data_IF_487782753739
#
_entry.id   IF_487782753739
#
_cell.length_a   1.000
_cell.length_b   1.000
_cell.length_c   1.000
_cell.angle_alpha   90.00
_cell.angle_beta   90.00
_cell.angle_gamma   90.00
#
_symmetry.space_group_name_H-M   'P 1'
#
loop_
_entity.id
_entity.type
_entity.pdbx_description
1 polymer ?
#
# COMPACT_ATOMS: atom_id res chain seq x y z
N UNK A 1 -45.57 4.24 31.89
CA UNK A 1 -45.04 3.22 30.94
C UNK A 1 -44.04 4.19 30.00
N UNK A 2 -43.09 4.89 30.53
CA UNK A 2 -42.22 5.83 29.77
C UNK A 2 -41.03 4.76 29.90
N UNK A 3 -40.83 3.91 28.69
CA UNK A 3 -39.24 3.69 28.25
C UNK A 3 -38.40 4.83 27.48
N UNK A 4 -37.68 4.83 28.37
CA UNK A 4 -36.77 6.28 28.67
C UNK A 4 -35.98 6.14 27.18
N UNK A 5 -36.40 7.31 26.44
CA UNK A 5 -35.68 8.02 25.14
C UNK A 5 -34.34 7.92 25.17
N UNK A 6 -33.96 7.31 26.26
CA UNK A 6 -32.01 7.46 26.26
C UNK A 6 -31.60 5.97 26.54
N UNK A 7 -32.69 5.55 26.88
CA UNK A 7 -32.22 4.08 26.43
C UNK A 7 -31.98 3.70 25.27
N UNK A 8 -33.06 4.01 24.02
CA UNK A 8 -32.81 3.74 22.89
C UNK A 8 -32.43 4.49 21.93
N UNK A 9 -31.64 5.78 22.32
CA UNK A 9 -30.65 6.31 21.80
C UNK A 9 -28.83 5.73 21.87
N UNK A 10 -28.59 5.04 23.34
CA UNK A 10 -27.40 4.33 23.68
C UNK A 10 -27.22 3.66 23.17
N UNK A 11 -28.76 2.50 22.76
CA UNK A 11 -28.67 1.11 21.92
C UNK A 11 -27.98 1.42 20.77
N UNK A 12 -28.86 2.62 19.73
CA UNK A 12 -28.72 3.39 18.23
C UNK A 12 -27.34 3.33 18.29
N UNK A 13 -26.72 3.95 19.03
CA UNK A 13 -25.35 4.90 19.20
C UNK A 13 -23.87 3.38 19.39
N UNK A 14 -24.27 2.37 20.14
CA UNK A 14 -23.53 1.35 20.67
C UNK A 14 -23.62 0.65 19.35
N UNK A 15 -24.72 0.26 18.49
CA UNK A 15 -24.87 -0.18 17.77
C UNK A 15 -24.57 -0.12 16.27
N UNK A 16 -24.23 1.35 15.91
CA UNK A 16 -23.83 2.07 14.83
C UNK A 16 -22.05 1.98 14.75
N UNK A 17 -21.93 2.25 15.66
CA UNK A 17 -20.72 2.35 16.29
C UNK A 17 -19.35 0.75 16.13
N UNK A 18 -20.12 -0.60 16.69
CA UNK A 18 -19.59 -1.82 16.39
C UNK A 18 -19.50 -1.85 14.86
N UNK A 19 -20.72 -1.79 14.09
CA UNK A 19 -20.48 -2.37 12.88
C UNK A 19 -19.73 -1.29 11.88
N UNK A 20 -19.22 -0.13 12.08
CA UNK A 20 -18.25 0.87 11.35
C UNK A 20 -17.01 0.10 11.79
N UNK A 21 -16.95 -0.19 12.83
CA UNK A 21 -15.32 -0.52 13.25
C UNK A 21 -15.00 -1.80 12.66
N UNK A 22 -15.90 -2.87 12.36
CA UNK A 22 -15.76 -3.93 11.99
C UNK A 22 -15.47 -3.99 10.41
N UNK A 23 -16.00 -3.08 9.99
CA UNK A 23 -16.09 -2.30 8.46
C UNK A 23 -14.65 -1.88 8.25
N UNK A 24 -14.02 -1.31 9.18
CA UNK A 24 -13.24 -0.08 8.87
C UNK A 24 -11.62 -1.56 8.90
N UNK A 25 -11.63 -2.44 10.03
CA UNK A 25 -10.90 -3.71 10.34
C UNK A 25 -10.40 -4.40 8.84
N UNK A 26 -11.58 -4.92 8.93
CA UNK A 26 -11.56 -4.85 7.71
C UNK A 26 -11.09 -5.01 5.97
N UNK A 27 -11.09 -3.49 5.81
CA UNK A 27 -10.83 -2.69 4.81
C UNK A 27 -9.34 -2.05 4.79
N UNK A 28 -8.70 -2.78 6.13
CA UNK A 28 -7.05 -2.11 6.76
C UNK A 28 -6.40 -3.28 6.89
N UNK A 29 -7.15 -4.55 6.35
CA UNK A 29 -6.47 -5.69 6.54
C UNK A 29 -5.52 -6.07 5.20
N UNK A 30 -5.45 -5.42 4.05
CA UNK A 30 -5.38 -5.82 2.83
C UNK A 30 -3.84 -5.16 3.01
N UNK A 31 -3.79 -3.70 3.40
CA UNK A 31 -3.03 -2.87 3.55
C UNK A 31 -1.93 -2.85 4.36
N UNK A 32 -2.28 -3.37 5.57
CA UNK A 32 -1.27 -4.30 6.71
C UNK A 32 -0.68 -5.34 6.52
N UNK A 33 -1.34 -6.35 5.31
CA UNK A 33 -0.56 -7.55 4.41
C UNK A 33 0.46 -7.04 3.75
N UNK A 34 -0.05 -6.17 3.15
CA UNK A 34 1.20 -5.42 2.16
C UNK A 34 2.28 -4.81 2.93
N UNK A 35 2.29 -4.11 3.62
CA UNK A 35 3.30 -3.19 4.25
C UNK A 35 4.09 -3.99 5.26
N UNK A 36 3.65 -4.99 6.23
CA UNK A 36 4.13 -6.02 6.71
C UNK A 36 4.87 -7.13 5.99
N UNK A 37 4.20 -7.45 4.73
CA UNK A 37 5.01 -8.99 4.31
C UNK A 37 6.41 -8.01 3.03
N UNK A 38 6.15 -6.27 2.83
CA UNK A 38 7.29 -5.48 2.36
C UNK A 38 8.26 -5.73 2.84
N UNK A 39 8.11 -5.34 4.20
CA UNK A 39 9.19 -4.84 5.50
C UNK A 39 9.84 -6.77 6.01
N UNK A 40 9.12 -7.17 5.62
CA UNK A 40 9.87 -8.76 6.03
C UNK A 40 10.88 -9.14 4.61
N UNK A 41 9.97 -9.19 3.78
CA UNK A 41 10.67 -9.25 2.46
C UNK A 41 12.11 -8.35 2.46
N UNK A 42 11.97 -6.92 2.84
CA UNK A 42 13.04 -5.90 2.89
C UNK A 42 13.84 -6.28 3.90
N UNK A 43 13.61 -7.04 4.96
CA UNK A 43 14.59 -7.44 6.43
C UNK A 43 15.34 -8.68 5.66
N UNK A 44 14.85 -9.37 4.94
CA UNK A 44 15.25 -10.99 4.21
C UNK A 44 16.38 -10.71 3.01
N UNK A 45 15.88 -9.40 2.33
CA UNK A 45 16.84 -8.80 1.21
C UNK A 45 18.34 -8.27 1.16
N UNK A 46 18.18 -7.85 3.10
CA UNK A 46 19.56 -7.58 3.69
C UNK A 46 20.22 -8.68 3.94
N UNK A 47 20.02 -9.56 4.23
CA UNK A 47 20.70 -10.84 4.48
C UNK A 47 21.19 -11.45 3.34
N UNK A 48 19.97 -11.95 2.47
CA UNK A 48 20.00 -12.65 1.07
C UNK A 48 19.36 -11.77 0.01
N UNK A 49 20.58 -10.68 -0.93
CA UNK A 49 19.10 -10.22 -1.96
C UNK A 49 19.33 -11.53 -2.88
N UNK A 50 19.86 -12.44 -3.51
CA UNK A 50 20.03 -13.07 -4.23
C UNK A 50 18.78 -14.35 -4.28
N UNK A 51 18.90 -14.60 -2.84
CA UNK A 51 18.12 -15.51 -2.32
C UNK A 51 16.58 -15.70 -2.59
N UNK A 52 15.77 -13.97 -2.51
CA UNK A 52 15.08 -13.01 -2.05
C UNK A 52 14.13 -13.05 -3.51
N UNK A 53 14.81 -12.81 -4.91
CA UNK A 53 14.22 -12.54 -6.12
C UNK A 53 13.45 -13.51 -6.14
N UNK A 54 13.40 -14.77 -6.14
CA UNK A 54 11.89 -15.15 -6.29
C UNK A 54 10.58 -15.07 -5.15
N UNK A 55 11.01 -14.44 -3.91
CA UNK A 55 9.84 -13.94 -2.89
C UNK A 55 9.58 -12.80 -3.61
N UNK A 56 10.23 -11.63 -4.28
CA UNK A 56 9.77 -10.37 -4.88
C UNK A 56 9.05 -10.84 -6.20
N UNK A 57 9.36 -11.65 -6.70
CA UNK A 57 8.65 -11.74 -7.84
C UNK A 57 7.30 -12.64 -7.87
N UNK A 58 7.34 -13.33 -6.83
CA UNK A 58 5.88 -14.10 -6.20
C UNK A 58 5.26 -13.17 -5.86
N UNK A 59 5.39 -11.93 -5.11
CA UNK A 59 4.85 -10.61 -4.36
C UNK A 59 4.44 -10.07 -5.30
N UNK A 60 4.87 -9.53 -6.43
CA UNK A 60 4.28 -9.19 -7.64
C UNK A 60 2.59 -9.02 -7.65
N UNK A 61 2.79 -10.49 -8.64
CA UNK A 61 0.74 -10.56 -8.72
C UNK A 61 0.22 -10.87 -7.34
N UNK A 62 0.79 -10.70 -6.02
CA UNK A 62 0.08 -10.21 -4.64
C UNK A 62 -0.34 -9.30 -4.69
N UNK A 63 0.55 -8.40 -4.69
CA UNK A 63 -0.33 -6.75 -5.05
C UNK A 63 -0.79 -6.77 -6.03
N UNK A 64 -0.75 -7.15 -7.12
CA UNK A 64 -1.19 -7.01 -8.24
C UNK A 64 -2.86 -7.57 -7.61
N UNK A 65 -2.90 -8.61 -7.10
CA UNK A 65 -4.40 -8.92 -6.55
C UNK A 65 -5.09 -8.65 -5.98
N UNK A 66 -4.32 -8.30 -4.93
CA UNK A 66 -4.62 -6.89 -3.70
C UNK A 66 -5.50 -5.39 -4.19
N UNK A 67 -4.70 -5.36 -5.08
CA UNK A 67 -5.18 -4.22 -6.14
C UNK A 67 -6.14 -4.79 -6.74
N UNK A 68 -6.74 -5.23 -7.62
CA UNK A 68 -7.65 -5.53 -7.64
C UNK A 68 -9.01 -5.09 -6.93
N UNK A 69 -8.90 -6.34 -5.56
CA UNK A 69 -9.70 -6.27 -4.34
C UNK A 69 -10.47 -5.38 -3.99
N UNK A 70 -9.12 -4.28 -3.86
CA UNK A 70 -9.25 -2.48 -3.73
C UNK A 70 -10.13 -1.86 -4.13
N UNK A 71 -10.62 -2.11 -5.10
CA UNK A 71 -11.42 -0.81 -5.97
C UNK A 71 -13.32 -0.84 -5.78
N UNK A 72 -13.55 -1.40 -4.94
CA UNK A 72 -14.91 -1.56 -4.76
C UNK A 72 -15.57 0.06 -3.66
N UNK A 73 -14.66 0.37 -2.97
CA UNK A 73 -15.15 1.46 -2.18
C UNK A 73 -14.81 2.52 -2.97
N UNK A 74 -14.23 2.98 -3.88
CA UNK A 74 -13.42 4.03 -4.67
C UNK A 74 -14.29 4.17 -6.03
N UNK A 75 -14.77 2.84 -7.00
CA UNK A 75 -15.66 3.02 -7.79
C UNK A 75 -16.66 3.61 -7.43
N UNK A 76 -17.32 3.19 -6.26
CA UNK A 76 -18.58 3.52 -5.67
C UNK A 76 -18.60 5.11 -5.36
N UNK A 77 -17.80 6.20 -5.35
CA UNK A 77 -17.50 7.52 -4.91
C UNK A 77 -17.53 8.15 -6.08
N UNK A 78 -16.22 7.71 -7.05
CA UNK A 78 -16.21 8.48 -8.49
C UNK A 78 -17.18 7.98 -9.50
N UNK A 79 -17.94 7.60 -9.48
CA UNK A 79 -19.76 6.86 -10.00
C UNK A 79 -18.80 6.66 -11.45
N UNK A 80 -17.68 5.70 -11.68
CA UNK A 80 -17.30 4.64 -12.34
C UNK A 80 -17.60 3.59 -12.65
N UNK A 81 -17.77 3.10 -13.61
CA UNK A 81 -17.76 1.61 -13.93
C UNK A 81 -17.03 0.65 -13.50
N UNK A 82 -17.63 -0.51 -12.42
CA UNK A 82 -16.36 -1.11 -11.95
C UNK A 82 -15.69 -1.83 -13.56
N UNK A 83 -16.15 -2.51 -14.35
CA UNK A 83 -15.53 -3.23 -15.16
C UNK A 83 -14.68 -2.03 -16.02
N UNK A 84 -14.57 -1.15 -15.93
CA UNK A 84 -13.67 -0.24 -16.65
C UNK A 84 -12.64 -0.13 -15.43
N UNK A 85 -12.34 -0.21 -14.43
CA UNK A 85 -12.00 0.27 -13.22
C UNK A 85 -11.11 -1.12 -13.15
N UNK A 86 -11.91 -2.85 -13.31
CA UNK A 86 -10.88 -3.75 -13.18
C UNK A 86 -9.95 -3.91 -14.68
N UNK A 87 -11.18 -3.66 -15.93
CA UNK A 87 -10.07 -3.64 -16.69
C UNK A 87 -8.63 -2.61 -16.86
N UNK A 88 -8.62 -1.76 -16.49
CA UNK A 88 -7.31 -0.54 -16.07
C UNK A 88 -6.71 -1.37 -15.21
N UNK A 89 -7.21 -1.90 -13.96
CA UNK A 89 -6.01 -2.90 -13.27
C UNK A 89 -5.78 -3.82 -13.56
N UNK A 90 -5.95 -4.49 -14.49
CA UNK A 90 -5.55 -6.10 -15.41
C UNK A 90 -4.88 -5.76 -16.30
N UNK A 91 -5.11 -4.40 -16.66
CA UNK A 91 -3.94 -3.80 -17.93
C UNK A 91 -2.88 -3.60 -17.53
N UNK A 92 -2.68 -2.61 -16.51
CA UNK A 92 -1.57 -2.27 -15.36
C UNK A 92 -0.75 -2.84 -14.89
N UNK A 93 -1.39 -4.07 -14.37
CA UNK A 93 -0.34 -5.22 -13.78
C UNK A 93 -0.28 -6.28 -14.49
N UNK A 94 -0.82 -6.21 -15.82
CA UNK A 94 -0.79 -7.32 -17.00
C UNK A 94 0.49 -6.61 -17.57
N UNK A 95 0.36 -5.59 -18.14
CA UNK A 95 2.17 -5.29 -18.64
C UNK A 95 3.17 -5.20 -17.80
N UNK A 96 3.10 -5.05 -16.28
CA UNK A 96 4.04 -5.25 -15.22
C UNK A 96 4.62 -6.55 -15.32
N UNK A 97 4.06 -7.31 -15.05
CA UNK A 97 3.70 -8.95 -15.27
C UNK A 97 4.90 -9.47 -16.34
N UNK A 98 3.83 -8.86 -17.57
CA UNK A 98 4.49 -9.50 -19.29
C UNK A 98 5.81 -8.97 -19.22
N UNK A 99 6.22 -7.59 -18.82
CA UNK A 99 7.78 -6.84 -18.79
C UNK A 99 8.07 -7.83 -18.10
N UNK A 100 8.25 -8.36 -16.92
CA UNK A 100 8.70 -9.05 -16.06
C UNK A 100 9.17 -9.94 -16.56
N UNK A 101 7.99 -10.85 -17.44
CA UNK A 101 8.25 -12.33 -17.76
C UNK A 101 9.32 -12.00 -19.08
N UNK A 102 9.42 -11.37 -19.85
CA UNK A 102 10.15 -10.84 -21.37
C UNK A 102 11.26 -10.56 -20.46
N UNK A 103 12.02 -9.49 -19.44
CA UNK A 103 12.99 -9.82 -18.83
C UNK A 103 13.36 -10.80 -18.83
N UNK A 104 12.93 -11.89 -17.76
CA UNK A 104 13.40 -13.12 -17.71
C UNK A 104 13.66 -13.76 -18.37
N UNK A 105 12.77 -13.89 -19.69
CA UNK A 105 13.23 -14.72 -21.20
C UNK A 105 14.61 -14.52 -22.06
N UNK A 106 14.16 -13.19 -22.31
CA UNK A 106 15.62 -12.64 -22.74
C UNK A 106 16.76 -12.44 -21.62
N UNK A 107 16.76 -13.39 -20.85
CA UNK A 107 18.05 -13.48 -19.97
C UNK A 107 18.62 -12.45 -19.46
N UNK A 108 17.66 -10.90 -19.15
CA UNK A 108 18.24 -9.67 -18.56
C UNK A 108 18.92 -9.77 -17.22
N UNK A 109 18.23 -10.92 -16.44
CA UNK A 109 18.47 -11.32 -15.25
C UNK A 109 20.20 -11.92 -15.50
N UNK A 110 20.17 -13.36 -16.13
CA UNK A 110 21.87 -12.99 -16.44
C UNK A 110 22.77 -12.46 -17.42
N UNK A 111 22.17 -11.13 -17.55
CA UNK A 111 23.29 -10.17 -17.78
C UNK A 111 23.35 -8.83 -16.90
N UNK A 112 22.76 -8.93 -16.10
CA UNK A 112 22.47 -8.12 -14.98
C UNK A 112 23.46 -8.94 -13.56
N UNK A 113 24.05 -8.15 -12.86
CA UNK A 113 24.52 -9.17 -11.45
C UNK A 113 22.63 -8.96 -10.45
N UNK A 114 22.60 -10.18 -9.66
CA UNK A 114 21.41 -10.20 -9.09
C UNK A 114 21.16 -9.03 -8.23
N UNK A 115 21.80 -8.64 -7.77
CA UNK A 115 21.46 -7.36 -7.13
C UNK A 115 21.25 -5.94 -7.85
N UNK A 116 21.77 -6.21 -8.98
CA UNK A 116 21.06 -5.03 -9.78
C UNK A 116 19.85 -5.61 -10.18
N UNK A 117 19.37 -6.61 -10.59
CA UNK A 117 18.00 -7.29 -10.89
C UNK A 117 16.84 -7.22 -10.42
N UNK A 118 17.73 -7.05 -9.13
CA UNK A 118 16.45 -7.44 -7.49
C UNK A 118 16.14 -5.68 -7.79
N UNK A 119 17.06 -4.80 -7.43
CA UNK A 119 17.10 -2.95 -7.20
C UNK A 119 16.34 -2.96 -8.69
N UNK A 120 15.70 -3.25 -9.80
CA UNK A 120 15.27 -3.48 -11.29
C UNK A 120 14.01 -3.25 -10.80
N UNK A 121 13.76 -4.80 -10.32
CA UNK A 121 12.51 -5.65 -9.84
C UNK A 121 11.90 -4.66 -8.66
N UNK A 122 12.21 -4.08 -7.52
CA UNK A 122 11.86 -3.35 -6.86
C UNK A 122 11.58 -1.56 -7.38
N UNK A 123 12.29 -1.62 -8.07
CA UNK A 123 11.77 -0.04 -8.85
C UNK A 123 10.41 -0.34 -9.81
N UNK A 124 10.73 -1.19 -10.58
CA UNK A 124 9.39 -1.10 -11.09
C UNK A 124 8.29 -1.55 -10.35
N UNK A 125 8.36 -2.40 -9.23
CA UNK A 125 7.10 -2.53 -9.00
C UNK A 125 7.03 -1.22 -7.61
N UNK A 126 7.84 -0.53 -7.44
CA UNK A 126 7.61 0.12 -6.81
C UNK A 126 7.04 2.29 -6.81
N UNK A 127 7.40 1.84 -8.80
CA UNK A 127 6.82 2.69 -10.05
C UNK A 127 5.04 2.39 -10.31
N UNK A 128 5.30 0.93 -10.49
CA UNK A 128 3.74 0.31 -10.34
C UNK A 128 2.68 0.61 -9.90
N UNK A 129 3.38 0.61 -8.64
CA UNK A 129 2.22 0.22 -7.48
C UNK A 129 2.03 1.47 -7.19
N UNK A 130 3.04 2.81 -7.65
CA UNK A 130 2.92 4.52 -7.43
C UNK A 130 1.96 5.09 -8.99
N UNK A 131 1.79 4.17 -9.74
CA UNK A 131 1.00 4.69 -11.03
C UNK A 131 -0.47 4.43 -10.74
N UNK A 132 -0.69 2.32 -10.21
CA UNK A 132 -1.74 2.32 -9.91
C UNK A 132 -2.31 3.23 -8.95
N UNK A 133 -1.57 3.81 -7.79
CA UNK A 133 -2.21 4.89 -6.64
C UNK A 133 -2.51 5.74 -7.06
N UNK A 134 -2.17 6.22 -8.26
CA UNK A 134 -2.14 7.98 -8.95
C UNK A 134 -3.40 7.48 -9.87
N UNK A 135 -3.43 6.64 -10.36
CA UNK A 135 -4.47 6.80 -11.23
C UNK A 135 -5.88 5.98 -11.03
N UNK A 136 -6.36 4.96 -9.99
CA UNK A 136 -6.67 3.97 -9.52
C UNK A 136 -6.86 3.89 -8.21
N UNK A 137 -6.44 4.17 -7.39
CA UNK A 137 -6.41 3.66 -5.75
C UNK A 137 -5.16 4.45 -4.93
N UNK A 138 -5.27 5.93 -4.62
CA UNK A 138 -4.40 6.53 -3.55
C UNK A 138 -4.07 5.76 -2.92
N UNK A 139 -4.40 4.41 -2.05
CA UNK A 139 -3.84 4.45 -0.97
C UNK A 139 -2.52 3.22 -1.49
N UNK A 140 -2.33 3.14 -2.73
CA UNK A 140 -1.39 2.46 -3.79
C UNK A 140 -0.16 3.73 -3.76
N UNK A 141 -0.67 5.14 -3.53
CA UNK A 141 -0.12 5.96 -3.98
C UNK A 141 1.69 6.11 -2.79
N UNK A 142 1.02 5.46 -0.61
CA UNK A 142 1.81 5.57 0.07
C UNK A 142 2.39 4.37 -0.06
N UNK A 143 2.25 3.25 -0.68
CA UNK A 143 2.64 2.08 -0.38
C UNK A 143 3.99 2.20 -1.45
N UNK A 144 3.36 2.43 -2.30
CA UNK A 144 4.67 2.74 -3.76
C UNK A 144 5.78 3.79 -3.68
N UNK A 145 5.28 4.84 -2.74
CA UNK A 145 6.52 5.24 -2.26
C UNK A 145 7.19 4.86 -1.31
N UNK A 146 7.05 4.25 -0.60
CA UNK A 146 7.70 3.65 0.58
C UNK A 146 8.42 2.67 0.32
N UNK A 147 8.10 1.54 -1.06
CA UNK A 147 8.70 0.68 -1.58
C UNK A 147 9.90 1.67 -2.20
N UNK A 148 9.62 2.96 -3.11
CA UNK A 148 10.45 3.14 -4.01
C UNK A 148 11.81 4.07 -2.43
N UNK A 149 11.14 4.19 -1.86
CA UNK A 149 12.05 4.79 -0.37
C UNK A 149 13.28 3.72 0.05
N UNK A 150 12.47 2.30 0.36
CA UNK A 150 13.47 1.30 0.58
C UNK A 150 14.59 0.60 -0.34
N UNK A 151 14.11 0.72 -1.88
CA UNK A 151 14.70 0.67 -2.53
C UNK A 151 15.69 1.37 -2.85
N UNK A 152 15.61 2.60 -2.40
CA UNK A 152 16.47 4.00 -2.51
C UNK A 152 17.52 3.79 -1.70
N UNK A 153 17.35 3.30 -0.13
CA UNK A 153 18.13 2.94 1.34
C UNK A 153 18.84 1.53 0.36
N UNK A 154 18.01 0.05 -0.31
CA UNK A 154 19.25 -0.53 -0.62
C UNK A 154 20.14 -0.46 -1.94
N UNK A 155 19.85 0.66 -2.92
CA UNK A 155 20.99 0.49 -4.12
C UNK A 155 21.89 1.47 -3.53
N UNK A 156 21.63 2.84 -2.42
CA UNK A 156 22.60 3.28 -2.01
C UNK A 156 22.51 3.50 -0.34
N UNK A 157 24.07 2.07 -0.06
CA UNK A 157 23.78 2.06 1.46
C UNK A 157 24.41 3.17 2.31
N UNK A 158 25.40 3.54 2.04
CA UNK A 158 26.77 4.53 2.35
C UNK A 158 25.96 5.93 2.04
N UNK A 159 24.73 6.27 1.29
CA UNK A 159 24.13 8.04 1.13
C UNK A 159 23.21 7.90 2.09
N UNK A 160 22.95 7.00 3.03
CA UNK A 160 22.00 7.28 3.99
C UNK A 160 22.03 9.09 5.24
N UNK A 161 22.39 10.05 3.91
CA UNK A 161 22.89 11.69 4.89
C UNK A 161 20.95 11.85 4.68
N UNK A 162 20.03 11.39 3.44
CA UNK A 162 18.85 11.55 3.32
C UNK A 162 17.89 10.94 4.50
N UNK A 163 18.32 10.47 5.49
CA UNK A 163 17.52 9.57 6.69
C UNK A 163 17.91 10.60 7.80
N UNK A 164 18.77 11.91 7.75
CA UNK A 164 18.40 12.33 8.91
C UNK A 164 17.78 13.43 9.16
N UNK A 165 16.91 14.15 8.25
CA UNK A 165 15.89 14.95 8.53
C UNK A 165 14.67 13.94 8.76
N UNK A 166 14.37 12.58 7.77
CA UNK A 166 13.52 12.07 8.72
C UNK A 166 13.73 11.11 9.38
N UNK A 167 15.10 11.17 10.17
CA UNK A 167 15.28 10.65 11.41
C UNK A 167 14.74 11.65 12.70
N UNK A 168 14.88 12.83 12.31
CA UNK A 168 14.66 14.16 13.36
C UNK A 168 13.03 14.05 13.56
N UNK A 169 12.46 13.98 12.30
CA UNK A 169 10.48 13.86 12.22
C UNK A 169 9.91 12.89 12.74
N UNK A 170 11.08 11.43 13.05
CA UNK A 170 10.63 10.54 13.92
C UNK A 170 11.21 9.95 14.98
N UNK A 171 11.95 11.27 15.57
CA UNK A 171 12.41 11.08 16.96
C UNK A 171 13.55 9.61 16.97
N UNK A 172 14.05 9.53 16.18
CA UNK A 172 15.19 8.55 16.09
C UNK A 172 16.58 8.99 16.18
N UNK A 173 17.03 8.91 17.08
CA UNK A 173 18.50 9.62 17.11
C UNK A 173 19.88 8.32 16.53
N UNK A 174 20.60 9.27 15.89
CA UNK A 174 21.47 8.33 14.92
C UNK A 174 20.56 7.53 13.95
N UNK A 175 19.93 8.18 13.76
CA UNK A 175 18.84 7.49 11.92
C UNK A 175 19.41 6.64 11.03
N UNK A 176 20.84 7.12 10.80
CA UNK A 176 21.89 6.67 9.58
C UNK A 176 22.61 5.35 10.52
N UNK A 177 22.48 5.41 11.68
CA UNK A 177 22.95 3.65 11.59
C UNK A 177 22.20 2.84 12.06
N UNK A 178 20.93 2.88 11.94
CA UNK A 178 19.30 1.91 11.93
C UNK A 178 18.68 2.06 10.64
N UNK A 179 19.13 2.03 9.73
CA UNK A 179 18.57 1.63 8.74
C UNK A 179 16.87 1.00 8.23
N UNK A 180 17.13 -0.23 9.26
CA UNK A 180 15.52 -1.21 9.74
C UNK A 180 14.89 0.01 10.33
N UNK A 181 15.35 0.19 11.14
CA UNK A 181 14.35 1.19 12.17
C UNK A 181 13.76 2.35 11.65
N UNK A 182 14.33 3.14 10.55
CA UNK A 182 13.92 4.08 9.52
C UNK A 182 13.22 3.18 8.56
N UNK A 183 12.95 2.26 8.07
CA UNK A 183 12.10 1.61 6.76
C UNK A 183 11.29 1.48 7.70
N UNK A 184 10.86 0.73 8.85
CA UNK A 184 10.10 0.32 9.66
C UNK A 184 8.89 1.82 10.11
N UNK A 185 9.84 2.60 10.39
CA UNK A 185 9.13 4.25 11.15
C UNK A 185 8.36 4.44 9.41
N UNK A 186 8.62 4.95 8.53
CA UNK A 186 8.63 5.27 6.79
C UNK A 186 7.02 4.28 6.80
N UNK A 187 6.88 2.95 7.29
CA UNK A 187 6.17 2.05 6.49
C UNK A 187 4.81 2.44 7.61
N UNK A 188 5.16 2.59 8.60
CA UNK A 188 4.11 3.17 9.39
C UNK A 188 3.65 4.12 9.18
N UNK A 189 4.68 5.22 9.34
CA UNK A 189 3.93 6.76 8.93
C UNK A 189 3.35 6.36 7.69
N UNK A 190 3.76 6.01 6.27
CA UNK A 190 2.94 5.91 5.07
C UNK A 190 1.72 4.46 5.19
N UNK A 191 1.58 4.20 6.07
CA UNK A 191 0.47 3.60 6.38
C UNK A 191 -0.27 4.39 7.23
N UNK A 192 -0.16 5.27 8.40
CA UNK A 192 -1.31 6.20 8.56
C UNK A 192 -1.18 6.89 7.80
N UNK A 193 -1.01 7.59 6.99
CA UNK A 193 -1.02 8.61 5.79
C UNK A 193 -2.64 8.07 4.78
N UNK A 194 -1.95 6.41 4.64
CA UNK A 194 -3.03 5.59 3.96
C UNK A 194 -4.36 5.37 4.58
N UNK A 195 -4.36 5.57 6.09
CA UNK A 195 -5.71 5.26 6.89
C UNK A 195 -6.16 6.27 7.03
N UNK A 196 -5.52 7.56 7.04
CA UNK A 196 -6.00 9.10 7.54
C UNK A 196 -7.29 9.08 6.16
N UNK A 197 -6.33 9.02 4.95
CA UNK A 197 -6.97 9.62 3.91
C UNK A 197 -8.34 8.48 3.94
N UNK A 198 -8.35 7.58 4.04
CA UNK A 198 -9.51 5.99 3.96
C UNK A 198 -10.65 6.71 4.84
N UNK A 199 -10.51 7.20 6.01
CA UNK A 199 -11.53 7.59 7.03
C UNK A 199 -12.37 8.77 6.40
N UNK A 200 -10.96 9.66 5.79
CA UNK A 200 -11.60 10.94 4.91
C UNK A 200 -12.65 10.26 3.84
N UNK A 201 -12.25 9.34 3.01
CA UNK A 201 -13.25 9.30 2.16
C UNK A 201 -14.37 8.53 2.38
N UNK A 202 -14.61 7.62 3.48
CA UNK A 202 -15.51 7.11 4.26
C UNK A 202 -16.24 8.36 4.23
N UNK A 203 -15.89 9.11 4.73
CA UNK A 203 -16.45 10.29 5.45
C UNK A 203 -17.49 11.06 4.15
N UNK A 204 -17.13 11.23 3.09
CA UNK A 204 -17.50 12.09 1.67
C UNK A 204 -18.94 10.88 1.11
N UNK A 205 -18.43 9.53 1.24
CA UNK A 205 -19.09 8.30 0.87
C UNK A 205 -20.37 8.75 1.44
N UNK A 206 -20.50 8.96 2.97
CA UNK A 206 -22.01 8.50 3.52
C UNK A 206 -22.24 9.80 3.25
N UNK A 207 -21.76 11.43 3.40
CA UNK A 207 -22.54 12.65 3.21
C UNK A 207 -22.86 12.52 1.94
N UNK A 208 -22.68 11.45 0.82
CA UNK A 208 -23.31 11.32 -0.79
C UNK A 208 -24.50 10.69 -0.66
N UNK A 209 -24.25 10.04 -0.04
CA UNK A 209 -25.53 8.86 0.51
C UNK A 209 -26.87 9.49 0.95
N UNK A 210 -26.13 10.16 2.24
CA UNK A 210 -27.53 10.57 2.76
C UNK A 210 -27.79 12.16 2.16
N UNK A 211 -27.42 12.70 1.00
CA UNK A 211 -28.27 13.66 0.27
C UNK A 211 -28.75 13.02 -1.05
N UNK A 212 -28.14 11.84 -1.72
CA UNK A 212 -29.30 11.14 -2.39
C UNK A 212 -30.71 10.53 -1.67
N UNK A 213 -30.63 10.43 -0.22
CA UNK A 213 -31.54 10.03 0.27
C UNK A 213 -32.51 11.37 0.65
N UNK A 214 -32.12 12.35 0.23
CA UNK A 214 -32.69 13.19 0.45
C UNK A 214 -33.52 13.95 -0.57
N UNK A 215 -32.74 13.65 -1.79
CA UNK A 215 -33.37 14.08 -3.58
C UNK A 215 -34.59 12.63 -3.72
#
# INVERSE_FOLDING_TARGET
MFKSKDAVSTETAKKTKSTDQGSLMMALLPSVILYAAAIVLIALTRDDATGTIPYWETFVPVVAFISLLSGFGQAYVRDQSYLFYTLKQVLHWGIVIGLLWLLHTHGVRAALDDQKYLLVLLYLLGLATLLAGLHMDWKFVFFGAFLAFCTYILAAPENVAILAPLGETFGIANAQDKPMAMMIGTAVAAFLASTLVLIGMRGAILSKRVSAARA
#
